data_IF_843585202898
#
_entry.id   IF_843585202898
#
_cell.length_a   1.000
_cell.length_b   1.000
_cell.length_c   1.000
_cell.angle_alpha   90.00
_cell.angle_beta   90.00
_cell.angle_gamma   90.00
#
_symmetry.space_group_name_H-M   'P 1'
#
loop_
_entity.id
_entity.type
_entity.pdbx_description
1 polymer ?
#
# COMPACT_ATOMS: atom_id res chain seq x y z
N UNK A 1 11.31 15.59 -0.65
CA UNK A 1 11.17 14.13 -0.10
C UNK A 1 11.15 12.84 -1.20
N UNK A 2 11.39 13.27 -2.21
CA UNK A 2 11.97 11.79 -3.47
C UNK A 2 12.96 11.36 -3.49
N UNK A 3 14.24 11.99 -2.58
CA UNK A 3 15.33 11.72 -2.34
C UNK A 3 15.43 10.67 -1.37
N UNK A 4 14.59 11.14 -0.38
CA UNK A 4 14.71 10.10 0.77
C UNK A 4 13.84 8.73 0.66
N UNK A 5 12.57 8.51 0.19
CA UNK A 5 12.63 7.24 -0.01
C UNK A 5 12.56 6.81 -1.33
N UNK A 6 14.11 7.34 -2.24
CA UNK A 6 14.32 6.20 -3.79
C UNK A 6 14.00 5.04 -3.33
N UNK A 7 14.32 4.10 -2.32
CA UNK A 7 14.11 2.98 -2.36
C UNK A 7 13.20 1.97 -2.22
N UNK A 8 11.88 2.83 -2.24
CA UNK A 8 11.01 2.92 -1.97
C UNK A 8 9.59 3.04 -2.90
N UNK A 9 10.25 3.37 -3.96
CA UNK A 9 9.96 4.17 -5.26
C UNK A 9 8.82 3.34 -5.78
N UNK A 10 9.14 1.88 -5.83
CA UNK A 10 8.08 0.99 -6.78
C UNK A 10 6.48 0.85 -5.58
N UNK A 11 6.83 0.81 -4.32
CA UNK A 11 5.70 1.10 -3.43
C UNK A 11 4.94 2.54 -3.43
N UNK A 12 5.94 3.50 -3.41
CA UNK A 12 5.21 4.36 -3.64
C UNK A 12 4.11 4.91 -5.10
N UNK A 13 4.36 4.05 -6.10
CA UNK A 13 4.25 3.88 -7.57
C UNK A 13 2.56 2.67 -7.14
N UNK A 14 2.43 1.88 -6.44
CA UNK A 14 1.72 0.80 -6.03
C UNK A 14 1.14 1.58 -5.63
N UNK A 15 1.15 2.40 -4.35
CA UNK A 15 0.09 3.16 -3.68
C UNK A 15 -0.54 4.02 -4.03
N UNK A 16 -0.34 5.14 -4.74
CA UNK A 16 -0.90 6.17 -5.58
C UNK A 16 -1.36 5.76 -6.78
N UNK A 17 -0.94 4.73 -7.64
CA UNK A 17 -1.28 4.14 -9.10
C UNK A 17 -2.53 3.29 -8.67
N UNK A 18 -3.10 2.62 -7.10
CA UNK A 18 -4.06 1.86 -6.84
C UNK A 18 -5.21 2.74 -5.52
N UNK A 19 -4.68 3.74 -5.03
CA UNK A 19 -5.47 4.23 -4.16
C UNK A 19 -5.18 6.12 -4.17
N UNK A 20 -5.96 6.14 -5.77
CA UNK A 20 -6.20 7.98 -6.28
C UNK A 20 -7.69 8.25 -5.68
N UNK A 21 -8.28 9.04 -6.14
CA UNK A 21 -8.84 10.16 -5.86
C UNK A 21 -10.33 9.66 -6.52
N UNK A 22 -10.43 9.02 -7.51
CA UNK A 22 -11.52 9.21 -8.52
C UNK A 22 -11.92 7.30 -7.83
N UNK A 23 -11.42 6.58 -7.14
CA UNK A 23 -11.34 5.07 -6.56
C UNK A 23 -13.34 5.16 -6.31
N UNK A 24 -13.95 4.25 -6.25
CA UNK A 24 -14.86 3.95 -6.21
C UNK A 24 -15.01 3.23 -4.55
N UNK A 25 -14.62 2.23 -4.07
CA UNK A 25 -13.95 2.02 -2.85
C UNK A 25 -12.67 1.80 -2.33
N UNK A 26 -12.30 1.53 -1.13
CA UNK A 26 -11.11 0.82 -0.93
C UNK A 26 -10.96 -0.48 -1.52
N UNK A 27 -11.64 -1.03 -0.88
CA UNK A 27 -12.10 -2.19 -1.34
C UNK A 27 -12.33 -2.83 -2.95
N UNK A 28 -12.70 -1.76 -3.48
CA UNK A 28 -12.92 -1.92 -5.12
C UNK A 28 -11.61 -1.43 -5.55
N UNK A 29 -10.68 -0.85 -5.44
CA UNK A 29 -9.70 -0.54 -5.72
C UNK A 29 -8.62 -1.52 -5.57
N UNK A 30 -8.51 -1.80 -4.21
CA UNK A 30 -7.68 -3.20 -3.82
C UNK A 30 -7.84 -4.58 -5.16
N UNK A 31 -9.11 -4.88 -4.85
CA UNK A 31 -9.70 -6.07 -5.80
C UNK A 31 -9.16 -5.91 -7.20
N UNK A 32 -9.48 -4.64 -7.75
CA UNK A 32 -9.23 -4.53 -9.00
C UNK A 32 -7.50 -4.59 -8.81
N UNK A 33 -6.64 -3.87 -8.15
CA UNK A 33 -5.59 -4.61 -8.88
C UNK A 33 -5.20 -5.93 -8.45
N UNK A 34 -5.34 -6.51 -7.12
CA UNK A 34 -5.36 -8.29 -7.16
C UNK A 34 -5.42 -8.99 -8.56
N UNK A 35 -7.18 -8.58 -8.68
CA UNK A 35 -7.56 -9.20 -10.19
C UNK A 35 -6.51 -8.99 -11.49
N UNK A 36 -5.88 -7.62 -11.18
CA UNK A 36 -5.31 -7.34 -12.97
C UNK A 36 -3.93 -7.42 -12.69
N UNK A 37 -3.33 -8.25 -11.94
CA UNK A 37 -1.77 -8.28 -11.59
C UNK A 37 -0.98 -10.03 -11.83
N UNK A 38 -0.68 -10.17 -11.74
CA UNK A 38 0.34 -11.68 -11.93
C UNK A 38 0.57 -12.03 -10.26
N UNK A 39 0.53 -13.47 -9.97
CA UNK A 39 1.22 -13.60 -8.47
C UNK A 39 2.24 -13.27 -8.44
N UNK A 40 3.74 -12.95 -9.39
CA UNK A 40 4.71 -12.08 -9.20
C UNK A 40 4.66 -11.14 -9.02
N UNK A 41 3.93 -10.22 -9.24
CA UNK A 41 3.45 -8.65 -8.99
C UNK A 41 2.97 -8.48 -7.63
N UNK A 42 2.55 -9.11 -7.16
CA UNK A 42 1.54 -9.10 -5.42
C UNK A 42 2.71 -9.64 -5.11
N UNK A 43 3.05 -11.02 -5.42
CA UNK A 43 4.77 -11.33 -4.21
C UNK A 43 5.46 -10.15 -3.84
N UNK A 44 6.15 -9.49 -4.76
CA UNK A 44 6.66 -8.17 -4.91
C UNK A 44 6.17 -6.84 -4.08
N UNK A 45 4.90 -6.67 -4.30
CA UNK A 45 4.37 -5.33 -3.75
C UNK A 45 4.17 -6.33 -2.20
N UNK A 46 3.58 -7.28 -1.72
CA UNK A 46 3.75 -8.13 -0.44
C UNK A 46 5.01 -7.94 0.20
N UNK A 47 6.10 -7.97 -0.51
CA UNK A 47 7.35 -7.65 0.40
C UNK A 47 8.18 -6.72 0.04
N UNK A 48 7.98 -5.47 -0.79
CA UNK A 48 7.66 -4.63 -0.62
C UNK A 48 7.34 -3.43 0.75
N UNK A 49 6.15 -3.20 0.55
CA UNK A 49 5.34 -3.25 1.58
C UNK A 49 5.84 -3.84 3.22
N UNK A 50 6.58 -5.17 3.04
CA UNK A 50 7.32 -5.80 4.33
C UNK A 50 8.28 -4.84 4.89
N UNK A 51 8.77 -4.84 3.94
CA UNK A 51 10.60 -4.55 3.62
C UNK A 51 10.20 -3.06 4.49
N UNK A 52 9.05 -2.01 3.80
CA UNK A 52 9.32 -0.62 4.21
C UNK A 52 8.27 -0.76 5.43
N UNK A 53 8.00 -1.18 6.16
CA UNK A 53 7.11 -1.61 7.42
C UNK A 53 8.24 -1.85 8.44
N UNK A 54 8.94 -2.76 8.38
CA UNK A 54 9.93 -3.28 8.73
C UNK A 54 11.91 -2.21 8.33
N UNK A 55 11.73 -1.28 8.25
CA UNK A 55 12.57 -0.32 7.79
C UNK A 55 12.71 0.27 9.04
N UNK A 56 14.36 0.92 9.13
CA UNK A 56 14.84 1.78 10.11
C UNK A 56 13.82 3.33 9.98
N UNK A 57 13.16 3.51 9.58
CA UNK A 57 12.29 4.70 9.16
C UNK A 57 11.16 4.89 10.58
N UNK A 58 10.99 5.71 10.84
CA UNK A 58 10.56 6.39 12.14
C UNK A 58 8.93 5.75 11.84
N UNK A 59 8.00 5.79 12.95
CA UNK A 59 7.00 5.38 12.87
C UNK A 59 6.06 6.57 11.99
N UNK A 60 6.55 8.08 12.46
CA UNK A 60 6.14 9.47 11.73
C UNK A 60 6.37 9.16 9.88
N UNK A 61 7.61 9.13 9.52
CA UNK A 61 8.09 9.21 8.46
C UNK A 61 7.33 7.83 7.27
N UNK A 62 6.80 6.78 7.90
CA UNK A 62 6.07 5.50 7.32
C UNK A 62 4.49 6.37 7.41
N UNK A 63 4.64 6.84 8.00
CA UNK A 63 2.67 7.48 8.24
C UNK A 63 2.72 8.72 7.22
N UNK A 64 3.71 9.60 6.97
CA UNK A 64 3.76 10.55 6.13
C UNK A 64 3.62 9.92 4.72
N UNK A 65 4.46 8.66 4.67
CA UNK A 65 4.92 8.35 3.09
C UNK A 65 4.02 7.83 2.78
N UNK A 66 2.94 7.09 3.62
CA UNK A 66 1.84 6.56 3.54
C UNK A 66 0.91 7.41 2.48
N UNK A 67 0.48 8.49 3.00
CA UNK A 67 -0.86 9.93 3.16
C UNK A 67 0.07 10.13 1.93
N UNK A 68 1.33 10.66 1.44
CA UNK A 68 1.56 11.11 0.82
C UNK A 68 1.57 10.72 -0.82
N UNK A 69 1.92 8.85 -1.04
CA UNK A 69 1.33 8.29 -1.99
C UNK A 69 0.06 7.70 -2.17
N UNK A 70 -1.25 8.73 -1.23
CA UNK A 70 -2.30 7.83 -1.51
C UNK A 70 -3.12 8.72 -1.13
N UNK A 71 -4.55 8.84 -2.19
CA UNK A 71 -5.25 9.82 -1.88
C UNK A 71 -6.56 9.51 -0.99
N UNK A 72 -5.69 9.06 0.36
CA UNK A 72 -6.61 8.40 1.31
C UNK A 72 -7.44 9.26 2.62
N UNK A 73 -8.35 9.97 2.81
CA UNK A 73 -8.91 10.52 3.96
C UNK A 73 -8.93 9.49 5.17
N UNK A 74 -7.55 9.11 5.81
CA UNK A 74 -7.68 8.10 7.29
C UNK A 74 -8.66 8.88 8.46
N UNK A 75 -8.57 10.08 8.60
CA UNK A 75 -9.30 9.93 9.69
C UNK A 75 -10.86 9.75 9.75
N UNK A 76 -11.43 9.51 8.68
CA UNK A 76 -12.86 8.88 7.93
C UNK A 76 -12.75 7.42 8.12
N UNK A 77 -11.64 6.58 8.14
CA UNK A 77 -11.37 5.11 8.55
C UNK A 77 -11.01 4.68 9.87
N UNK A 78 -10.83 5.68 10.48
CA UNK A 78 -10.50 5.37 11.82
C UNK A 78 -9.07 4.41 11.93
N UNK A 79 -8.33 4.70 11.34
CA UNK A 79 -7.02 3.53 11.11
C UNK A 79 -5.84 4.91 10.85
N UNK A 80 -4.80 3.96 11.72
CA UNK A 80 -3.49 4.78 11.19
C UNK A 80 -3.12 4.50 9.88
N UNK A 81 -2.38 5.11 9.09
CA UNK A 81 -1.87 5.06 7.65
C UNK A 81 -1.29 3.41 7.54
N UNK A 82 -0.39 3.14 8.55
CA UNK A 82 0.26 1.53 8.87
C UNK A 82 -0.97 0.95 8.92
N UNK A 83 -1.64 0.33 9.87
CA UNK A 83 -2.78 -0.13 10.61
C UNK A 83 -3.88 -0.24 8.94
N UNK A 84 -3.84 0.49 8.06
CA UNK A 84 -4.78 0.42 7.16
C UNK A 84 -3.52 -0.90 6.36
N UNK A 85 -2.04 -0.06 6.25
CA UNK A 85 -1.42 -0.51 5.24
C UNK A 85 -1.43 -2.26 5.66
N UNK A 86 -1.11 -2.06 6.75
CA UNK A 86 -1.05 -3.62 7.41
C UNK A 86 -2.31 -4.55 7.41
N UNK A 87 -3.38 -4.38 6.96
CA UNK A 87 -4.87 -4.85 6.16
C UNK A 87 -4.57 -5.58 4.96
N UNK A 88 -3.95 -4.11 4.18
CA UNK A 88 -3.51 -4.45 2.59
C UNK A 88 -2.65 -5.59 2.58
N UNK A 89 -1.31 -6.07 3.69
CA UNK A 89 -0.79 -7.12 3.38
C UNK A 89 -1.43 -8.18 3.57
N UNK A 90 -2.27 -8.24 4.58
CA UNK A 90 -3.68 -9.68 4.81
C UNK A 90 -4.01 -9.66 3.62
N UNK A 91 -5.01 -8.84 3.09
CA UNK A 91 -5.97 -9.23 1.41
C UNK A 91 -4.76 -9.72 0.77
N UNK A 92 -3.63 -9.16 0.33
CA UNK A 92 -2.46 -9.90 -0.37
C UNK A 92 -2.66 -11.36 -0.21
N UNK A 93 -1.89 -11.43 0.65
CA UNK A 93 -1.50 -12.56 1.06
C UNK A 93 -2.83 -13.71 1.15
N UNK A 94 -4.13 -13.73 1.37
CA UNK A 94 -5.85 -14.06 0.65
C UNK A 94 -5.79 -14.34 -0.47
N UNK A 95 -5.46 -12.99 -1.48
CA UNK A 95 -5.55 -13.05 -2.62
C UNK A 95 -4.79 -14.17 -3.49
N UNK A 96 -3.50 -14.86 -2.89
CA UNK A 96 -2.36 -15.52 -3.32
C UNK A 96 -2.75 -16.65 -2.82
N UNK A 97 -3.36 -17.36 -1.57
CA UNK A 97 -3.76 -18.54 -0.89
C UNK A 97 -4.92 -18.63 -2.67
N UNK A 98 -5.92 -17.93 -2.84
CA UNK A 98 -6.66 -18.36 -3.19
C UNK A 98 -6.85 -17.84 -5.28
N UNK A 99 -5.93 -17.75 -5.80
CA UNK A 99 -5.43 -17.28 -7.30
C UNK A 99 -4.93 -18.75 -7.55
#
# INVERSE_FOLDING_TARGET
>A
MKDKYIQYEELGYFLAGTFYQDIESLEFAINEFITGVTNICLVNTLEDITAFLQSDLSVHEKEEFIIYNTEIYFPALNLTPIEWLEQIIELLKRALKNK
#
